data_IF_038881982669
#
_entry.id   IF_038881982669
#
_cell.length_a   1.000
_cell.length_b   1.000
_cell.length_c   1.000
_cell.angle_alpha   90.00
_cell.angle_beta   90.00
_cell.angle_gamma   90.00
#
_symmetry.space_group_name_H-M   'P 1'
#
loop_
_entity.id
_entity.type
_entity.pdbx_description
1 polymer ?
#
# COMPACT_ATOMS: atom_id res chain seq x y z
N UNK A 1 -53.31 47.06 45.78
CA UNK A 1 -53.21 45.99 46.52
C UNK A 1 -51.58 45.59 46.28
N UNK A 2 -50.95 45.60 47.16
CA UNK A 2 -49.47 44.92 47.22
C UNK A 2 -49.12 44.03 46.69
N UNK A 3 -47.71 43.75 45.94
CA UNK A 3 -46.60 43.17 46.49
C UNK A 3 -45.66 43.29 45.27
N UNK A 4 -44.29 43.95 45.86
CA UNK A 4 -42.95 43.62 45.98
C UNK A 4 -42.56 42.56 44.86
N UNK A 5 -41.26 43.64 44.38
CA UNK A 5 -39.44 42.76 45.11
C UNK A 5 -38.85 43.54 44.47
N UNK A 6 -37.99 44.30 45.42
CA UNK A 6 -36.31 45.44 44.75
C UNK A 6 -35.72 44.72 43.46
N UNK A 7 -34.69 45.69 43.46
CA UNK A 7 -33.46 44.88 42.05
C UNK A 7 -32.58 44.15 43.26
N UNK A 8 -31.80 43.19 42.65
CA UNK A 8 -30.87 41.98 42.42
C UNK A 8 -29.79 42.85 42.74
N UNK A 9 -29.06 42.76 43.58
CA UNK A 9 -27.54 43.34 43.97
C UNK A 9 -26.39 42.73 43.12
N UNK A 10 -25.24 43.09 42.60
CA UNK A 10 -24.17 42.30 42.30
C UNK A 10 -23.34 41.81 43.73
N UNK A 11 -23.16 40.85 43.47
CA UNK A 11 -22.14 40.30 44.29
C UNK A 11 -21.18 39.43 43.73
N UNK A 12 -20.19 39.52 43.95
CA UNK A 12 -18.64 38.73 43.58
C UNK A 12 -18.39 37.41 43.82
N UNK A 13 -18.21 36.88 42.59
CA UNK A 13 -17.29 35.43 43.01
C UNK A 13 -17.31 33.76 43.62
N UNK A 14 -16.66 33.11 43.13
CA UNK A 14 -15.92 32.42 42.42
C UNK A 14 -16.39 31.49 41.55
N UNK A 15 -14.79 31.83 40.31
CA UNK A 15 -14.68 30.96 39.17
C UNK A 15 -13.67 29.75 39.84
N UNK A 16 -15.08 28.40 39.85
CA UNK A 16 -14.72 27.22 40.17
C UNK A 16 -14.03 26.55 38.99
N UNK A 17 -12.70 26.91 38.57
CA UNK A 17 -11.95 26.11 37.40
C UNK A 17 -11.98 24.14 37.82
N UNK A 18 -12.99 23.91 37.12
CA UNK A 18 -12.62 22.41 36.90
C UNK A 18 -11.52 22.02 35.85
N UNK A 19 -10.90 21.31 36.22
CA UNK A 19 -9.65 20.76 34.92
C UNK A 19 -10.12 20.08 34.24
N UNK A 20 -11.03 20.13 33.27
CA UNK A 20 -10.95 20.06 32.08
C UNK A 20 -9.71 19.70 31.51
N UNK A 21 -8.99 18.06 31.61
CA UNK A 21 -8.09 17.62 30.80
C UNK A 21 -8.06 18.60 28.78
N UNK A 22 -7.39 19.13 28.96
CA UNK A 22 -6.96 19.81 27.39
C UNK A 22 -6.24 18.42 26.93
N UNK A 23 -6.98 17.59 26.43
CA UNK A 23 -6.65 16.61 25.91
C UNK A 23 -6.45 17.15 24.16
N UNK A 24 -5.03 17.66 24.00
CA UNK A 24 -4.00 17.15 23.17
C UNK A 24 -4.53 16.91 22.09
N UNK A 25 -5.48 17.86 21.51
CA UNK A 25 -6.14 17.68 19.86
C UNK A 25 -4.93 18.54 19.20
N UNK A 26 -3.99 17.85 19.13
CA UNK A 26 -2.79 18.00 18.15
C UNK A 26 -1.53 17.31 17.91
N UNK A 27 -2.42 15.84 17.91
CA UNK A 27 -1.14 14.94 17.64
C UNK A 27 -1.88 13.80 16.31
N UNK A 28 -3.34 13.83 16.27
CA UNK A 28 -3.90 12.55 14.94
C UNK A 28 -3.69 13.15 13.73
N UNK A 29 -3.85 14.55 13.67
CA UNK A 29 -3.65 15.05 12.09
C UNK A 29 -2.40 14.81 11.48
N UNK A 30 -1.34 14.58 12.00
CA UNK A 30 0.01 14.39 11.55
C UNK A 30 0.06 13.05 11.18
N UNK A 31 -0.23 11.90 11.59
CA UNK A 31 -0.54 10.45 11.38
C UNK A 31 -1.56 9.80 10.10
N UNK A 32 -1.82 11.06 10.00
CA UNK A 32 -2.69 11.00 7.90
C UNK A 32 -1.73 10.77 7.28
N UNK A 33 -0.35 10.99 7.14
CA UNK A 33 0.31 11.34 6.09
C UNK A 33 0.85 9.53 5.93
N UNK A 34 0.74 8.72 4.96
CA UNK A 34 1.03 7.40 4.89
C UNK A 34 0.52 6.60 5.68
N UNK A 35 -0.24 5.68 6.12
CA UNK A 35 -0.36 4.36 6.18
C UNK A 35 -0.05 3.63 5.22
N UNK A 36 1.19 3.54 5.62
CA UNK A 36 2.43 2.19 4.65
C UNK A 36 1.04 1.39 4.61
N UNK A 37 1.05 1.23 3.43
CA UNK A 37 0.12 0.20 2.58
C UNK A 37 0.82 -0.88 3.68
N UNK A 38 0.40 -1.94 4.19
CA UNK A 38 0.41 -2.93 5.08
C UNK A 38 -0.19 -3.97 4.17
N UNK A 39 0.52 -4.92 3.55
CA UNK A 39 0.08 -6.28 2.82
C UNK A 39 -0.62 -7.20 3.56
N UNK A 40 -1.59 -7.04 3.24
CA UNK A 40 -2.55 -8.61 3.40
C UNK A 40 -1.49 -10.26 3.75
N UNK A 41 -2.03 -10.25 5.05
CA UNK A 41 -1.07 -11.47 5.07
C UNK A 41 -1.58 -12.16 4.35
N UNK A 42 -0.56 -13.46 3.87
CA UNK A 42 -0.74 -14.19 2.77
C UNK A 42 0.51 -15.63 2.65
N UNK A 43 0.43 -16.16 1.73
CA UNK A 43 1.66 -17.70 1.38
C UNK A 43 2.45 -16.94 0.02
N UNK A 44 1.41 -15.95 -0.34
CA UNK A 44 2.95 -15.69 -1.56
C UNK A 44 3.15 -14.59 -1.85
N UNK A 45 4.47 -14.50 -2.70
CA UNK A 45 5.69 -13.61 -2.87
C UNK A 45 5.54 -13.28 -4.52
N UNK A 46 5.97 -11.98 -4.41
CA UNK A 46 6.21 -11.21 -5.63
C UNK A 46 7.75 -11.34 -6.16
N UNK A 47 8.22 -12.17 -7.24
CA UNK A 47 9.62 -11.80 -7.54
C UNK A 47 9.97 -10.83 -8.87
N UNK A 48 11.29 -10.84 -9.06
CA UNK A 48 11.66 -10.21 -9.87
C UNK A 48 12.93 -10.81 -10.58
N UNK A 49 12.75 -10.52 -11.73
CA UNK A 49 14.27 -10.54 -12.41
C UNK A 49 14.89 -9.32 -12.95
N UNK A 50 16.64 -9.28 -12.92
CA UNK A 50 16.97 -8.26 -13.41
C UNK A 50 17.87 -8.76 -14.71
N UNK A 51 17.98 -8.26 -15.96
CA UNK A 51 19.03 -8.35 -17.09
C UNK A 51 20.91 -8.20 -16.31
N UNK A 52 21.48 -8.22 -17.32
CA UNK A 52 22.60 -7.59 -16.87
C UNK A 52 23.66 -6.33 -17.31
N UNK A 53 22.48 -5.33 -17.34
CA UNK A 53 22.12 -3.93 -17.63
C UNK A 53 21.21 -3.60 -16.39
N UNK A 54 20.50 -4.23 -15.46
CA UNK A 54 19.98 -3.62 -14.43
C UNK A 54 18.54 -3.38 -14.83
N UNK A 55 18.02 -3.88 -15.45
CA UNK A 55 16.36 -3.59 -16.19
C UNK A 55 15.87 -5.06 -15.51
N UNK A 56 14.27 -4.32 -15.11
CA UNK A 56 13.61 -5.96 -14.84
C UNK A 56 13.54 -6.06 -16.01
N UNK A 57 13.36 -7.44 -16.41
CA UNK A 57 13.29 -8.50 -17.47
C UNK A 57 12.30 -9.20 -17.16
N UNK A 58 11.65 -10.24 -15.54
CA UNK A 58 10.49 -10.54 -15.60
C UNK A 58 10.29 -10.29 -14.23
N UNK A 59 8.70 -10.58 -14.20
CA UNK A 59 7.93 -10.22 -13.02
C UNK A 59 7.20 -11.79 -12.54
N UNK A 60 7.28 -12.32 -11.84
CA UNK A 60 5.71 -13.07 -11.57
C UNK A 60 5.31 -12.97 -10.22
N UNK A 61 4.23 -14.10 -9.85
CA UNK A 61 3.91 -14.53 -8.36
C UNK A 61 4.21 -16.15 -7.90
N UNK A 62 4.75 -15.96 -7.13
CA UNK A 62 4.51 -17.64 -6.45
C UNK A 62 4.41 -17.94 -4.99
N UNK A 63 3.85 -18.91 -4.87
CA UNK A 63 3.72 -19.49 -3.15
C UNK A 63 4.79 -20.20 -2.64
N UNK A 64 5.72 -20.47 -3.39
CA UNK A 64 7.10 -21.16 -2.97
C UNK A 64 7.95 -21.02 -4.11
N UNK A 65 9.00 -19.93 -4.09
CA UNK A 65 10.41 -19.18 -4.33
C UNK A 65 11.37 -20.42 -4.50
N UNK A 66 12.35 -21.35 -4.03
CA UNK A 66 12.53 -22.17 -4.24
C UNK A 66 12.66 -23.13 -5.15
N UNK A 67 11.27 -23.43 -5.04
CA UNK A 67 10.90 -24.14 -6.58
C UNK A 67 10.81 -23.37 -7.64
N UNK A 68 10.31 -22.22 -7.15
CA UNK A 68 10.21 -21.72 -8.74
C UNK A 68 11.54 -20.97 -9.07
N UNK A 69 12.32 -20.75 -8.56
CA UNK A 69 13.73 -20.08 -8.72
C UNK A 69 14.37 -21.29 -9.63
N UNK A 70 14.73 -22.90 -9.00
CA UNK A 70 14.99 -23.96 -9.79
C UNK A 70 14.43 -23.81 -11.07
N UNK A 71 13.12 -23.84 -11.46
CA UNK A 71 12.79 -24.29 -12.90
C UNK A 71 12.64 -22.36 -13.54
N UNK A 72 12.62 -21.46 -13.19
CA UNK A 72 13.23 -20.64 -13.82
C UNK A 72 14.47 -20.64 -14.65
N UNK A 73 15.39 -21.02 -13.55
CA UNK A 73 17.10 -21.25 -13.79
C UNK A 73 17.57 -22.12 -14.94
N UNK A 74 16.31 -23.45 -14.62
CA UNK A 74 16.30 -24.54 -15.94
C UNK A 74 15.76 -24.41 -16.81
N UNK A 75 14.78 -23.56 -17.02
CA UNK A 75 13.59 -23.47 -18.73
C UNK A 75 14.38 -22.38 -19.00
N UNK A 76 14.63 -21.15 -18.48
CA UNK A 76 15.11 -20.26 -18.83
C UNK A 76 16.30 -19.46 -18.75
N UNK A 77 17.15 -20.11 -17.47
CA UNK A 77 18.41 -19.39 -17.64
C UNK A 77 18.30 -18.34 -16.51
N UNK A 78 17.66 -18.18 -15.91
CA UNK A 78 17.58 -16.84 -15.11
C UNK A 78 17.26 -16.69 -13.45
N UNK A 79 18.25 -15.91 -13.03
CA UNK A 79 17.78 -15.83 -11.45
C UNK A 79 16.55 -14.86 -11.33
N UNK A 80 15.69 -15.39 -10.27
CA UNK A 80 14.77 -14.56 -10.10
C UNK A 80 14.90 -14.35 -7.84
N UNK A 81 14.53 -13.06 -7.86
CA UNK A 81 14.85 -12.48 -6.51
C UNK A 81 13.43 -12.28 -5.80
N UNK A 82 13.27 -12.58 -4.50
CA UNK A 82 11.96 -11.71 -4.13
C UNK A 82 11.63 -10.39 -3.70
N UNK A 83 10.87 -9.66 -3.89
CA UNK A 83 10.42 -8.24 -3.74
C UNK A 83 9.77 -8.48 -2.81
N UNK A 84 8.71 -8.95 -2.57
CA UNK A 84 7.79 -8.27 -1.44
C UNK A 84 7.02 -10.01 -1.23
N UNK A 85 7.10 -10.68 0.27
CA UNK A 85 7.00 -12.03 0.45
C UNK A 85 5.10 -11.93 1.38
N UNK A 86 5.26 -12.76 1.97
CA UNK A 86 3.47 -13.11 2.92
C UNK A 86 2.49 -12.33 2.33
N UNK A 87 2.43 -12.14 0.90
CA UNK A 87 1.35 -11.96 0.37
C UNK A 87 -0.25 -11.97 0.45
N UNK A 88 -1.27 -11.95 0.49
CA UNK A 88 -2.53 -12.58 -0.08
C UNK A 88 -2.61 -12.43 -1.68
N UNK A 89 -3.54 -13.47 -2.17
CA UNK A 89 -3.17 -13.20 -3.59
C UNK A 89 -3.72 -12.24 -4.13
N UNK A 90 -4.60 -11.58 -3.83
CA UNK A 90 -4.94 -10.58 -4.28
C UNK A 90 -3.67 -9.19 -4.37
N UNK A 91 -3.24 -9.31 -3.27
CA UNK A 91 -2.36 -8.14 -3.01
C UNK A 91 -1.44 -8.59 -3.86
N UNK A 92 -0.75 -9.67 -4.32
CA UNK A 92 0.52 -10.14 -4.98
C UNK A 92 -0.18 -9.66 -6.33
N UNK A 93 -1.00 -9.95 -6.89
CA UNK A 93 -1.57 -9.69 -8.03
C UNK A 93 -1.74 -8.18 -8.74
N UNK A 94 -1.99 -7.53 -7.89
CA UNK A 94 -1.95 -6.13 -7.22
C UNK A 94 -0.59 -5.49 -8.06
N UNK A 95 0.06 -5.97 -7.12
CA UNK A 95 1.61 -5.59 -6.88
C UNK A 95 2.37 -6.13 -8.79
N UNK A 96 1.80 -7.16 -9.03
CA UNK A 96 2.47 -7.73 -10.21
C UNK A 96 2.12 -6.95 -11.43
N UNK A 97 0.46 -6.43 -11.29
CA UNK A 97 0.32 -5.62 -12.33
C UNK A 97 0.62 -4.15 -12.55
N UNK A 98 0.86 -3.35 -11.37
CA UNK A 98 1.83 -2.44 -10.85
C UNK A 98 2.89 -2.75 -11.89
N UNK A 99 3.84 -3.14 -11.29
CA UNK A 99 5.02 -4.12 -11.70
C UNK A 99 5.12 -3.97 -13.85
N UNK A 100 4.10 -4.75 -14.16
CA UNK A 100 3.89 -4.99 -15.25
C UNK A 100 3.31 -3.35 -15.93
N UNK A 101 2.93 -2.56 -15.48
CA UNK A 101 2.64 -1.04 -16.27
C UNK A 101 3.96 -0.13 -16.20
N UNK A 102 4.35 -0.20 -14.74
CA UNK A 102 5.82 0.31 -14.59
C UNK A 102 6.88 0.23 -15.81
N UNK A 103 7.31 -1.29 -15.83
CA UNK A 103 8.11 -1.80 -16.99
C UNK A 103 7.40 -1.91 -18.57
N UNK A 104 6.23 -1.82 -18.53
CA UNK A 104 5.30 -2.12 -19.89
C UNK A 104 5.77 -2.92 -20.80
N UNK A 105 4.43 -4.00 -21.01
CA UNK A 105 4.77 -4.73 -22.12
C UNK A 105 4.21 -4.22 -23.41
N UNK A 106 5.48 -4.27 -24.02
CA UNK A 106 5.93 -3.46 -24.99
C UNK A 106 4.83 -3.13 -26.42
N UNK A 107 5.41 -2.42 -27.29
CA UNK A 107 5.95 -2.52 -28.21
C UNK A 107 7.00 -1.17 -28.84
N UNK A 108 7.48 -0.19 -28.02
CA UNK A 108 8.95 0.50 -28.41
C UNK A 108 9.85 0.72 -26.68
N UNK A 109 10.56 -0.22 -26.23
CA UNK A 109 11.09 0.00 -25.07
C UNK A 109 11.26 -1.13 -23.47
N UNK A 110 10.22 -2.05 -24.15
CA UNK A 110 10.14 -3.11 -22.97
C UNK A 110 11.40 -3.95 -22.49
N UNK A 111 10.92 -4.34 -21.38
CA UNK A 111 12.15 -4.97 -20.64
C UNK A 111 11.93 -6.00 -20.58
N UNK A 112 10.29 -6.73 -19.99
CA UNK A 112 9.96 -7.49 -19.39
C UNK A 112 9.66 -8.82 -20.45
N UNK A 113 10.34 -9.37 -20.50
CA UNK A 113 10.05 -10.95 -21.57
C UNK A 113 8.68 -11.62 -20.66
N UNK A 114 7.91 -11.47 -19.77
CA UNK A 114 6.89 -11.89 -19.47
C UNK A 114 5.68 -12.03 -20.43
N UNK A 115 5.18 -13.09 -20.62
CA UNK A 115 4.25 -13.87 -21.67
C UNK A 115 3.02 -13.94 -21.70
N UNK A 116 2.63 -13.88 -20.11
CA UNK A 116 1.16 -13.09 -19.96
C UNK A 116 0.98 -12.39 -18.68
N UNK A 117 -0.22 -11.80 -18.76
CA UNK A 117 -0.86 -10.82 -17.66
C UNK A 117 -1.81 -11.90 -16.80
N UNK A 118 -1.35 -11.61 -15.64
CA UNK A 118 -2.39 -12.05 -14.72
C UNK A 118 -3.44 -11.17 -14.51
N UNK A 119 -4.20 -9.63 -14.64
CA UNK A 119 -4.85 -9.26 -14.99
C UNK A 119 -5.31 -8.71 -15.98
N UNK A 120 -6.76 -9.09 -16.66
CA UNK A 120 -7.16 -8.55 -18.13
C UNK A 120 -7.28 -7.27 -17.59
N UNK A 121 -7.08 -6.04 -18.87
CA UNK A 121 -7.30 -4.63 -18.92
C UNK A 121 -9.31 -4.39 -18.44
N UNK A 122 -9.42 -5.31 -19.12
CA UNK A 122 -11.46 -5.54 -18.61
C UNK A 122 -11.96 -5.80 -17.51
N UNK A 123 -10.89 -5.59 -16.75
CA UNK A 123 -11.56 -5.94 -14.86
C UNK A 123 -11.93 -5.18 -14.69
N UNK A 124 -12.67 -4.78 -13.99
CA UNK A 124 -13.74 -3.30 -13.29
C UNK A 124 -13.14 -2.80 -12.13
N UNK A 125 -11.83 -4.12 -11.37
CA UNK A 125 -11.19 -3.74 -10.67
C UNK A 125 -9.78 -3.30 -10.91
N UNK A 126 -9.68 -3.04 -12.32
CA UNK A 126 -7.90 -3.01 -12.71
C UNK A 126 -7.84 -1.16 -12.09
N UNK A 127 -8.49 -0.33 -12.03
CA UNK A 127 -7.47 0.83 -11.79
C UNK A 127 -7.68 0.68 -10.05
N UNK A 128 -8.49 0.19 -9.24
CA UNK A 128 -8.03 -0.13 -7.76
C UNK A 128 -7.04 -1.31 -7.58
N UNK A 129 -6.93 -2.02 -8.47
CA UNK A 129 -6.22 -3.06 -7.79
C UNK A 129 -4.54 -2.26 -8.03
N UNK A 130 -4.30 -1.93 -9.62
CA UNK A 130 -3.33 -0.60 -10.25
C UNK A 130 -2.78 0.03 -9.04
N UNK A 131 -3.72 1.06 -8.39
CA UNK A 131 -3.46 2.01 -7.16
C UNK A 131 -3.22 1.08 -6.17
N UNK A 132 -3.58 -0.01 -5.44
CA UNK A 132 -3.09 -0.95 -4.79
C UNK A 132 -1.59 -1.18 -4.71
N UNK A 133 -1.48 -2.19 -5.55
CA UNK A 133 -0.15 -2.63 -6.49
C UNK A 133 1.06 -1.87 -6.16
N UNK A 134 0.24 0.18 -6.41
CA UNK A 134 1.60 1.10 -6.37
C UNK A 134 1.91 1.71 -4.93
N UNK A 135 0.74 1.65 -4.52
CA UNK A 135 0.91 2.03 -2.81
C UNK A 135 1.72 1.23 -1.92
N UNK A 136 1.46 -0.22 -1.90
CA UNK A 136 2.50 -1.59 -1.90
C UNK A 136 4.35 -1.33 -2.02
N UNK A 137 4.10 -0.94 -3.95
CA UNK A 137 5.75 -1.06 -3.86
C UNK A 137 6.00 0.32 -3.60
N UNK A 138 5.76 1.74 -3.43
CA UNK A 138 6.37 2.65 -2.72
C UNK A 138 6.26 2.53 -1.51
N UNK A 139 5.94 1.47 -0.50
CA UNK A 139 5.89 1.11 0.73
C UNK A 139 7.18 0.48 1.13
N UNK A 140 7.96 -0.28 -0.11
CA UNK A 140 9.38 -0.96 0.08
C UNK A 140 10.32 0.18 -0.66
N UNK A 141 9.85 1.27 -1.07
CA UNK A 141 10.87 2.26 -1.96
C UNK A 141 11.36 2.03 -3.14
N UNK A 142 10.43 1.33 -3.67
CA UNK A 142 10.38 0.77 -5.73
C UNK A 142 9.68 2.20 -6.03
#
# INVERSE_FOLDING_TARGET
MWDLLPPKSLASVPFAAAPGSIATRHLDDLVGAARRAVPSRGVNSVYRSVDAAGNVQYVGITNNMARRAAAHLREKGIHIEELLGNLSRSDARAVEQALIEIHHLGKHGETLINKINSIAPTNPAYADLLKRGLDLLKSIGY
#
